data_IF_518283093428
#
_entry.id   IF_518283093428
#
_cell.length_a   1.000
_cell.length_b   1.000
_cell.length_c   1.000
_cell.angle_alpha   90.00
_cell.angle_beta   90.00
_cell.angle_gamma   90.00
#
_symmetry.space_group_name_H-M   'P 1'
#
loop_
_entity.id
_entity.type
_entity.pdbx_description
1 polymer ?
#
# COMPACT_ATOMS: atom_id res chain seq x y z
N UNK A 1 -6.35 -13.41 25.73
CA UNK A 1 -5.65 -13.38 24.90
C UNK A 1 -5.43 -12.26 24.43
N UNK A 2 -4.21 -11.26 24.77
CA UNK A 2 -4.51 -10.00 24.04
C UNK A 2 -4.44 -10.32 22.29
N UNK A 3 -5.19 -9.69 21.96
CA UNK A 3 -5.07 -9.35 20.45
C UNK A 3 -3.95 -8.50 20.19
N UNK A 4 -3.06 -9.41 19.42
CA UNK A 4 -1.88 -8.21 19.09
C UNK A 4 -2.49 -7.48 18.34
N UNK A 5 -2.41 -6.40 18.16
CA UNK A 5 -2.73 -4.73 17.53
C UNK A 5 -2.79 -4.69 16.06
N UNK A 6 -1.21 -5.32 16.26
CA UNK A 6 -0.59 -5.24 14.76
C UNK A 6 -1.12 -5.88 13.18
N UNK A 7 -1.91 -6.77 13.78
CA UNK A 7 -2.48 -7.89 12.48
C UNK A 7 -3.56 -6.86 11.99
N UNK A 8 -3.15 -6.62 10.08
CA UNK A 8 -3.91 -6.60 9.29
C UNK A 8 -4.87 -7.66 8.98
N UNK A 9 -6.20 -7.10 8.53
CA UNK A 9 -6.96 -7.99 7.88
C UNK A 9 -6.60 -8.18 6.59
N UNK A 10 -6.27 -6.60 5.74
CA UNK A 10 -5.49 -7.04 4.55
C UNK A 10 -4.76 -5.84 4.01
N UNK A 11 -4.04 -6.08 2.93
CA UNK A 11 -3.38 -4.78 1.93
C UNK A 11 -4.23 -4.74 1.17
N UNK A 12 -4.25 -3.30 1.06
CA UNK A 12 -4.80 -2.72 -0.47
C UNK A 12 -4.29 -2.15 -1.07
N UNK A 13 -3.75 -2.46 -2.80
CA UNK A 13 -3.00 -1.41 -3.31
C UNK A 13 -3.48 -1.54 -4.90
N UNK A 14 -2.88 -0.38 -5.57
CA UNK A 14 -3.25 -0.29 -6.97
C UNK A 14 -2.48 -0.71 -7.91
N UNK A 15 -1.33 -1.89 -7.26
CA UNK A 15 -0.90 -2.38 -8.49
C UNK A 15 0.58 -1.43 -8.87
N UNK A 16 0.60 -0.47 -9.31
CA UNK A 16 1.67 0.22 -9.65
C UNK A 16 3.07 -0.22 -8.98
N UNK A 17 3.77 0.28 -10.04
CA UNK A 17 4.86 -0.12 -9.51
C UNK A 17 5.56 0.72 -8.42
N UNK A 18 6.54 0.78 -7.53
CA UNK A 18 6.97 0.98 -6.41
C UNK A 18 6.32 0.86 -5.43
N UNK A 19 6.14 1.54 -4.56
CA UNK A 19 4.82 1.69 -3.40
C UNK A 19 4.16 0.71 -3.33
N UNK A 20 3.00 1.02 -4.17
CA UNK A 20 2.04 -0.07 -4.25
C UNK A 20 2.60 -1.74 -4.65
N UNK A 21 3.42 -1.93 -5.34
CA UNK A 21 4.07 -3.28 -5.94
C UNK A 21 4.27 -3.97 -4.23
N UNK A 22 5.72 -2.93 -3.98
CA UNK A 22 6.28 -3.75 -2.56
C UNK A 22 4.94 -3.61 -1.81
N UNK A 23 4.00 -3.40 -1.50
CA UNK A 23 2.91 -3.33 -0.13
C UNK A 23 2.11 -4.78 -0.94
N UNK A 24 1.95 -5.34 -2.35
CA UNK A 24 1.45 -6.70 -2.11
C UNK A 24 2.46 -7.58 -2.54
N UNK A 25 3.60 -7.04 -2.55
CA UNK A 25 4.55 -8.39 -2.28
C UNK A 25 5.08 -8.68 -0.87
N UNK A 26 4.89 -7.60 -0.66
CA UNK A 26 4.80 -7.57 1.08
C UNK A 26 3.74 -8.50 1.91
N UNK A 27 2.51 -8.16 1.43
CA UNK A 27 1.61 -9.28 1.54
C UNK A 27 1.67 -10.45 1.38
N UNK A 28 2.04 -10.88 0.59
CA UNK A 28 2.11 -12.21 -0.33
C UNK A 28 3.23 -13.03 0.86
N UNK A 29 4.31 -12.30 1.14
CA UNK A 29 5.50 -12.76 1.54
C UNK A 29 5.07 -13.13 2.90
N UNK A 30 4.12 -12.33 3.87
CA UNK A 30 4.03 -12.46 4.64
C UNK A 30 2.87 -13.45 5.36
N UNK A 31 1.92 -13.60 4.04
CA UNK A 31 0.40 -14.16 4.46
C UNK A 31 -0.35 -13.44 4.75
N UNK A 32 -0.27 -12.18 4.54
CA UNK A 32 -1.12 -11.14 5.08
C UNK A 32 -2.27 -10.95 3.71
N UNK A 33 -3.56 -11.42 3.69
CA UNK A 33 -4.34 -11.00 2.57
C UNK A 33 -3.95 -9.50 1.48
N UNK A 34 -3.97 -10.02 0.52
CA UNK A 34 -3.65 -8.82 -0.61
C UNK A 34 -4.95 -8.57 -1.15
N UNK A 35 -5.31 -7.11 -1.88
CA UNK A 35 -6.66 -6.85 -2.79
C UNK A 35 -6.79 -5.67 -3.09
N UNK A 36 -7.29 -4.88 -4.10
CA UNK A 36 -7.20 -3.78 -4.64
C UNK A 36 -8.07 -3.30 -5.84
N UNK A 37 -8.27 -2.34 -6.36
CA UNK A 37 -8.17 -1.93 -7.56
C UNK A 37 -7.19 -1.50 -8.62
N UNK A 38 -7.08 -1.72 -10.09
CA UNK A 38 -6.56 -1.52 -11.08
C UNK A 38 -7.33 -0.95 -11.82
N UNK A 39 -6.46 0.02 -12.75
CA UNK A 39 -7.41 0.62 -13.77
C UNK A 39 -7.96 -0.09 -14.77
N UNK A 40 -8.93 -0.23 -15.55
CA UNK A 40 -9.47 -1.01 -16.84
C UNK A 40 -8.16 -2.22 -17.41
N UNK A 41 -8.34 -2.83 -17.62
CA UNK A 41 -7.01 -3.68 -18.64
C UNK A 41 -5.79 -4.30 -17.46
N UNK A 42 -5.69 -3.73 -16.36
CA UNK A 42 -4.82 -4.25 -15.51
C UNK A 42 -3.58 -3.15 -15.94
N UNK A 43 -3.20 -2.07 -16.26
CA UNK A 43 -2.26 -1.36 -17.33
C UNK A 43 -1.46 -0.84 -16.01
N UNK A 44 -0.20 -0.99 -16.09
CA UNK A 44 1.05 -0.18 -14.88
C UNK A 44 2.20 -0.01 -15.83
N UNK A 45 3.05 1.20 -15.56
CA UNK A 45 3.92 1.63 -16.02
C UNK A 45 4.92 0.33 -17.01
N UNK A 46 5.16 -1.08 -16.29
CA UNK A 46 5.97 -1.74 -16.84
C UNK A 46 4.83 -2.91 -17.63
N UNK A 47 3.81 -3.18 -17.53
CA UNK A 47 2.70 -3.82 -17.60
C UNK A 47 1.84 -3.06 -18.69
N UNK A 48 2.02 -2.55 -20.15
CA UNK A 48 1.28 -1.77 -20.82
C UNK A 48 -0.13 -2.28 -21.56
N UNK A 49 0.64 -3.77 -21.31
CA UNK A 49 -0.67 -4.66 -22.52
C UNK A 49 -1.66 -5.52 -20.95
N UNK A 50 -2.76 -5.56 -21.59
CA UNK A 50 -4.10 -6.59 -21.00
C UNK A 50 -3.11 -7.72 -20.98
N UNK A 51 -3.92 -8.77 -19.98
CA UNK A 51 -4.62 -8.39 -18.53
C UNK A 51 -3.63 -7.36 -17.31
N UNK A 52 -2.29 -7.45 -17.85
CA UNK A 52 -1.44 -6.53 -17.32
C UNK A 52 -1.33 -7.15 -16.03
N UNK A 53 -1.19 -5.96 -14.65
CA UNK A 53 -0.91 -6.65 -12.92
C UNK A 53 -2.07 -7.66 -13.00
N UNK A 54 -2.96 -7.46 -12.93
CA UNK A 54 -4.04 -9.07 -12.62
C UNK A 54 -3.66 -10.26 -13.35
N UNK A 55 -2.49 -10.21 -14.24
CA UNK A 55 -1.82 -11.65 -14.48
C UNK A 55 -0.70 -12.21 -13.61
N UNK A 56 -0.50 -11.10 -12.55
CA UNK A 56 0.57 -11.12 -11.46
C UNK A 56 0.03 -11.51 -10.28
N UNK A 57 -1.08 -10.59 -10.00
CA UNK A 57 -1.83 -10.40 -8.84
C UNK A 57 -3.04 -10.82 -9.45
N UNK A 58 -3.89 -11.96 -9.43
CA UNK A 58 -5.11 -12.05 -9.58
C UNK A 58 -6.23 -11.97 -8.31
N UNK A 59 -5.30 -11.53 -7.50
CA UNK A 59 -6.27 -11.03 -6.43
C UNK A 59 -7.01 -9.33 -6.30
N UNK A 60 -6.58 -8.56 -7.65
CA UNK A 60 -6.63 -7.47 -8.37
C UNK A 60 -8.19 -7.62 -8.67
N UNK A 61 -8.77 -6.17 -8.41
CA UNK A 61 -9.98 -6.41 -10.02
C UNK A 61 -10.03 -5.33 -9.93
N UNK A 62 -10.10 -5.26 -11.53
CA UNK A 62 -10.03 -3.63 -12.63
C UNK A 62 -11.67 -3.38 -12.36
N UNK A 63 -11.17 -1.92 -12.32
CA UNK A 63 -12.39 -0.50 -12.31
C UNK A 63 -12.31 -0.52 -13.94
N UNK A 64 -14.13 -0.20 -13.80
CA UNK A 64 -14.45 -0.22 -15.35
C UNK A 64 -13.93 1.20 -16.12
N UNK A 65 -13.04 1.63 -15.77
CA UNK A 65 -12.26 2.90 -16.08
C UNK A 65 -10.95 2.87 -16.11
N UNK A 66 -9.97 3.05 -17.53
CA UNK A 66 -8.59 3.13 -17.55
C UNK A 66 -7.95 4.12 -16.85
N UNK A 67 -9.02 4.99 -16.31
CA UNK A 67 -8.39 6.67 -15.85
C UNK A 67 -8.21 5.79 -14.53
N UNK A 68 -6.67 5.75 -13.74
CA UNK A 68 -6.04 5.41 -12.69
C UNK A 68 -6.35 6.69 -11.48
N UNK A 69 -7.20 7.16 -11.38
CA UNK A 69 -7.97 8.15 -10.70
C UNK A 69 -9.55 7.28 -9.82
N UNK A 70 -9.70 6.39 -10.51
CA UNK A 70 -10.71 5.80 -10.45
C UNK A 70 -10.67 4.40 -9.37
N UNK A 71 -9.90 4.02 -9.82
CA UNK A 71 -9.09 2.96 -8.78
C UNK A 71 -7.96 3.18 -7.54
N UNK A 72 -7.69 4.62 -7.78
CA UNK A 72 -7.17 5.51 -6.48
C UNK A 72 -8.20 5.25 -5.46
N UNK A 73 -9.60 6.35 -5.96
CA UNK A 73 -10.56 6.50 -5.03
C UNK A 73 -11.01 4.95 -4.73
N UNK A 74 -11.36 3.90 -5.23
CA UNK A 74 -11.61 3.13 -4.92
C UNK A 74 -11.15 2.21 -3.70
N UNK A 75 -9.47 2.37 -4.06
CA UNK A 75 -8.81 1.85 -3.05
C UNK A 75 -8.67 2.37 -1.64
N UNK A 76 -8.89 3.47 -1.55
CA UNK A 76 -9.45 4.35 0.07
C UNK A 76 -10.60 3.88 0.27
N UNK A 77 -11.53 4.21 -0.38
CA UNK A 77 -13.07 4.08 -0.36
C UNK A 77 -13.09 2.68 0.73
N UNK A 78 -12.54 1.57 0.07
CA UNK A 78 -13.06 0.23 0.06
C UNK A 78 -11.64 -0.19 1.32
N UNK A 79 -11.20 0.91 2.02
CA UNK A 79 -10.25 0.37 2.96
C UNK A 79 -10.52 1.12 4.42
N UNK A 80 -9.77 0.61 5.41
CA UNK A 80 -10.15 1.49 6.30
C UNK A 80 -9.29 2.64 7.08
N UNK A 81 -8.29 2.69 6.29
CA UNK A 81 -7.29 3.68 6.45
C UNK A 81 -6.51 3.22 5.50
N UNK A 82 -5.46 4.48 5.06
CA UNK A 82 -4.45 5.16 3.53
C UNK A 82 -3.75 5.19 4.35
N UNK A 83 -2.28 4.43 4.15
CA UNK A 83 -0.56 4.76 4.54
C UNK A 83 -0.17 5.38 3.13
N UNK A 84 0.11 6.74 2.89
CA UNK A 84 0.77 7.26 1.58
C UNK A 84 2.24 7.29 1.89
N UNK A 85 3.30 6.66 1.41
CA UNK A 85 4.66 6.86 1.88
C UNK A 85 5.09 8.15 0.72
N UNK A 86 6.09 8.72 0.89
CA UNK A 86 6.80 9.96 -0.04
C UNK A 86 7.99 9.69 -0.21
N UNK A 87 8.94 10.44 -0.93
CA UNK A 87 10.67 10.77 -0.60
C UNK A 87 10.28 12.00 -1.06
N UNK A 88 10.97 12.96 0.01
CA UNK A 88 11.45 14.38 -0.38
C UNK A 88 11.81 14.30 -1.75
N UNK A 89 11.70 15.54 -2.15
CA UNK A 89 11.54 16.38 -3.45
C UNK A 89 11.09 15.49 -4.80
N UNK A 90 10.19 14.52 -4.20
CA UNK A 90 9.90 13.21 -5.18
C UNK A 90 8.03 14.07 -5.74
N UNK A 91 8.06 14.65 -6.99
CA UNK A 91 6.41 15.17 -7.06
C UNK A 91 5.76 13.85 -7.61
N UNK A 92 4.74 13.44 -6.98
CA UNK A 92 3.54 12.49 -7.04
C UNK A 92 2.28 12.53 -7.42
N UNK A 93 1.14 13.00 -8.80
CA UNK A 93 0.41 13.71 -8.56
C UNK A 93 -0.63 12.36 -7.89
N UNK A 94 -0.49 11.13 -8.22
CA UNK A 94 -1.20 10.25 -7.45
C UNK A 94 -1.16 9.88 -6.12
N UNK A 95 -0.18 10.13 -5.68
CA UNK A 95 -0.02 10.27 -4.21
C UNK A 95 -0.86 11.26 -3.58
N UNK A 96 -0.83 12.53 -4.05
CA UNK A 96 -1.64 13.96 -3.67
C UNK A 96 -3.04 13.71 -3.86
N UNK A 97 -3.43 12.90 -5.27
CA UNK A 97 -4.82 12.25 -5.37
C UNK A 97 -5.33 11.28 -4.22
N UNK A 98 -4.50 10.42 -3.52
CA UNK A 98 -5.09 9.31 -2.47
C UNK A 98 -5.00 10.14 -1.35
N UNK A 99 -4.71 11.43 -1.16
CA UNK A 99 -5.09 11.96 0.28
C UNK A 99 -5.82 13.01 -0.22
N UNK A 100 -6.31 13.49 -1.08
CA UNK A 100 -7.00 13.96 -1.73
C UNK A 100 -8.61 13.09 -0.98
N UNK A 101 -8.63 12.01 -1.71
CA UNK A 101 -9.69 10.66 -1.80
C UNK A 101 -10.25 10.60 -0.09
N UNK A 102 -9.00 10.43 0.47
CA UNK A 102 -8.76 9.74 2.06
C UNK A 102 -9.29 10.82 2.98
N UNK A 103 -9.24 12.28 2.38
CA UNK A 103 -10.10 13.30 2.96
C UNK A 103 -11.53 13.20 2.50
N UNK A 104 -12.03 13.34 0.98
CA UNK A 104 -13.47 13.41 0.81
C UNK A 104 -14.01 11.96 1.42
N UNK A 105 -13.52 11.13 1.56
CA UNK A 105 -14.28 9.50 2.01
C UNK A 105 -13.91 9.98 3.43
N UNK A 106 -13.65 10.74 4.70
CA UNK A 106 -13.54 10.73 6.06
C UNK A 106 -13.05 9.46 6.47
N UNK A 107 -11.86 9.11 5.81
CA UNK A 107 -10.98 8.06 6.11
C UNK A 107 -9.80 8.66 6.69
N UNK A 108 -9.01 7.48 8.18
CA UNK A 108 -7.89 8.27 8.58
C UNK A 108 -6.92 7.76 7.53
N UNK A 109 -5.93 8.75 7.59
CA UNK A 109 -4.61 8.67 6.62
C UNK A 109 -3.45 9.44 7.29
N UNK A 110 -1.89 8.66 6.84
CA UNK A 110 -1.05 8.91 6.76
C UNK A 110 -0.28 9.28 6.24
N UNK A 111 0.24 10.55 5.71
CA UNK A 111 1.37 10.72 4.81
C UNK A 111 3.02 10.84 5.67
N UNK A 112 3.76 9.93 5.33
CA UNK A 112 4.73 9.69 5.62
C UNK A 112 5.89 9.15 4.97
N UNK A 113 7.65 10.27 5.35
CA UNK A 113 8.46 9.32 4.78
C UNK A 113 8.93 7.82 4.63
N UNK A 114 9.43 7.56 3.19
CA UNK A 114 9.15 6.17 3.69
C UNK A 114 10.38 5.60 4.39
N UNK A 115 11.14 6.21 4.78
CA UNK A 115 12.21 6.30 6.21
C UNK A 115 11.55 6.34 7.35
N UNK A 116 10.93 6.87 7.29
CA UNK A 116 10.22 7.45 8.90
C UNK A 116 9.37 6.35 9.54
N UNK A 117 10.50 5.25 10.18
CA UNK A 117 9.83 3.99 10.51
C UNK A 117 8.77 4.00 11.66
N UNK A 118 8.96 5.19 12.53
CA UNK A 118 9.15 5.30 13.66
C UNK A 118 7.33 5.73 13.77
N UNK A 119 7.33 6.75 13.39
CA UNK A 119 5.96 7.75 12.97
C UNK A 119 4.79 6.40 12.14
N UNK A 120 5.70 5.56 11.35
CA UNK A 120 4.46 4.98 10.68
C UNK A 120 3.88 3.70 11.61
N UNK A 121 4.85 3.34 12.21
CA UNK A 121 4.67 2.18 13.23
C UNK A 121 4.09 2.71 14.32
N UNK A 122 3.66 3.64 15.02
CA UNK A 122 2.72 4.68 16.08
C UNK A 122 1.60 4.85 15.47
N UNK A 123 1.59 4.94 14.20
CA UNK A 123 0.41 5.33 13.46
C UNK A 123 -0.39 3.88 13.50
N UNK A 124 0.31 3.07 12.72
CA UNK A 124 -0.54 1.64 12.57
C UNK A 124 -0.80 0.57 13.67
N UNK A 125 -0.28 0.68 14.70
CA UNK A 125 -0.39 0.21 16.13
C UNK A 125 -1.60 0.61 16.74
N UNK A 126 -2.22 2.00 16.61
CA UNK A 126 -3.15 3.00 16.99
C UNK A 126 -4.77 2.14 15.90
N UNK A 127 -3.92 1.84 14.58
CA UNK A 127 -5.30 1.18 13.92
C UNK A 127 -6.11 0.05 14.50
N UNK A 128 -7.28 -0.16 14.12
CA UNK A 128 -8.25 -1.38 15.03
C UNK A 128 -7.32 -2.61 14.40
N UNK A 129 -7.62 -3.84 15.47
CA UNK A 129 -7.40 -4.86 14.76
C UNK A 129 -8.15 -5.42 13.85
N UNK A 130 -7.25 -6.19 12.76
CA UNK A 130 -7.97 -6.08 11.65
C UNK A 130 -8.10 -5.41 10.57
N UNK A 131 -7.76 -4.10 10.76
CA UNK A 131 -7.79 -3.08 9.50
C UNK A 131 -7.64 -3.52 8.49
N UNK A 132 -8.13 -3.08 7.71
CA UNK A 132 -8.16 -2.89 6.18
C UNK A 132 -7.02 -1.95 5.81
N UNK A 133 -5.86 -2.17 5.31
CA UNK A 133 -4.52 -1.11 4.62
C UNK A 133 -4.87 -0.78 3.71
N UNK A 134 -5.15 0.62 2.89
CA UNK A 134 -4.85 1.07 1.68
C UNK A 134 -2.86 1.76 1.94
N UNK A 135 -2.04 0.93 1.24
CA UNK A 135 -0.89 1.39 1.09
C UNK A 135 -0.41 2.11 -0.25
N UNK A 136 0.07 3.19 -0.63
CA UNK A 136 -0.14 4.21 -1.97
C UNK A 136 1.07 5.14 -1.39
N UNK A 137 2.14 4.85 -2.78
CA UNK A 137 3.06 6.24 -2.98
C UNK A 137 3.74 6.42 -4.55
N UNK A 138 4.83 6.94 -4.91
CA UNK A 138 5.15 7.08 -5.90
C UNK A 138 5.77 5.75 -6.81
N UNK A 139 5.45 6.06 -8.22
CA UNK A 139 5.92 4.70 -9.00
C UNK A 139 7.89 4.17 -8.54
N UNK A 140 8.32 3.40 -9.21
CA UNK A 140 9.67 3.21 -9.10
C UNK A 140 10.43 4.28 -9.88
N UNK A 141 9.83 4.52 -11.24
CA UNK A 141 10.18 5.61 -12.20
C UNK A 141 10.42 7.02 -11.36
N UNK A 142 9.27 7.10 -10.51
CA UNK A 142 8.93 8.73 -10.18
C UNK A 142 10.41 8.58 -8.92
N UNK A 143 10.70 7.74 -8.30
CA UNK A 143 11.52 7.08 -7.08
C UNK A 143 12.01 6.04 -7.03
N UNK A 144 13.13 6.03 -7.69
CA UNK A 144 13.88 4.64 -8.02
C UNK A 144 14.11 4.19 -6.35
N UNK A 145 14.20 2.88 -6.35
CA UNK A 145 14.71 2.09 -5.24
C UNK A 145 13.53 2.29 -4.29
N UNK A 146 12.44 3.14 -4.42
CA UNK A 146 11.20 3.27 -3.53
C UNK A 146 10.70 1.99 -3.49
N UNK A 147 10.58 0.79 -3.75
CA UNK A 147 9.98 -0.15 -3.82
C UNK A 147 10.44 -1.24 -2.64
N UNK A 148 12.26 -1.24 -2.60
CA UNK A 148 13.00 -2.00 -1.74
C UNK A 148 12.79 -0.97 -0.44
N UNK A 149 12.97 0.23 -0.47
CA UNK A 149 12.62 0.83 0.78
C UNK A 149 11.35 0.56 1.70
N UNK A 150 10.22 0.54 0.54
CA UNK A 150 8.99 0.19 1.07
C UNK A 150 8.91 -1.04 1.78
N UNK A 151 9.52 -2.18 1.34
CA UNK A 151 9.85 -3.23 1.64
C UNK A 151 10.03 -3.35 2.99
N UNK A 152 11.11 -2.51 3.36
CA UNK A 152 12.18 -2.69 4.55
C UNK A 152 11.82 -1.94 5.51
N UNK A 153 10.31 -0.76 5.34
CA UNK A 153 9.40 0.18 6.40
C UNK A 153 8.21 -1.19 6.67
N UNK A 154 7.73 -1.72 6.07
CA UNK A 154 6.92 -2.60 5.98
C UNK A 154 7.24 -3.76 6.91
N UNK A 155 8.43 -4.33 6.92
CA UNK A 155 8.86 -5.58 7.47
C UNK A 155 9.41 -5.02 8.85
N UNK A 156 10.06 -3.47 8.84
CA UNK A 156 10.48 -2.97 10.30
C UNK A 156 8.94 -3.08 11.31
N UNK A 157 7.70 -2.42 10.66
CA UNK A 157 6.53 -2.13 11.17
C UNK A 157 5.56 -3.22 11.17
N UNK A 158 5.75 -4.22 10.59
CA UNK A 158 4.79 -5.06 9.91
C UNK A 158 5.09 -6.87 10.68
N UNK A 159 6.40 -7.05 10.69
CA UNK A 159 6.65 -8.33 10.22
C UNK A 159 7.13 -8.71 11.56
N UNK A 160 6.32 -9.69 12.07
CA UNK A 160 6.76 -10.21 13.73
C UNK A 160 7.88 -11.07 13.45
N UNK A 161 8.58 -11.81 12.43
CA UNK A 161 9.59 -12.66 12.32
C UNK A 161 11.02 -11.90 12.95
N UNK A 162 10.89 -10.47 12.54
CA UNK A 162 11.85 -9.64 13.69
C UNK A 162 12.05 -9.59 14.71
N UNK A 163 10.85 -9.53 15.61
CA UNK A 163 11.10 -9.31 16.94
C UNK A 163 11.18 -10.83 17.87
N UNK A 164 11.14 -12.38 17.03
CA UNK A 164 11.60 -13.64 17.84
C UNK A 164 13.10 -13.40 17.87
N UNK A 165 13.68 -13.45 16.72
CA UNK A 165 14.88 -13.26 16.59
C UNK A 165 16.19 -12.52 17.83
N UNK A 166 15.34 -11.79 18.34
CA UNK A 166 16.43 -10.92 20.29
C UNK A 166 16.02 -11.52 20.94
N UNK A 167 15.46 -12.82 21.29
CA UNK A 167 15.14 -13.27 22.60
C UNK A 167 15.84 -14.71 22.81
N UNK A 168 17.00 -14.88 21.98
CA UNK A 168 17.24 -16.37 22.40
C UNK A 168 19.24 -16.17 22.74
#
# INVERSE_FOLDING_TARGET
>A
MVSDSRELGAIVSGGQTGVDRAALDFGRRTGTPVRGWCPAGGRTEDLAEAPGIIALYPELRATPSPDPRQRTEWNVRDSDATLVLVRPGVVSPGSDATVAFARQHGRPHLLAEVDDVTVVQVWITALPAGAVLNVAGPRESQAPGIHAETLALLAAVLDRRADGAAGR
#
